data_IF_357789574089
#
_entry.id   IF_357789574089
#
_cell.length_a   1.000
_cell.length_b   1.000
_cell.length_c   1.000
_cell.angle_alpha   90.00
_cell.angle_beta   90.00
_cell.angle_gamma   90.00
#
_symmetry.space_group_name_H-M   'P 1'
#
loop_
_entity.id
_entity.type
_entity.pdbx_description
1 polymer ?
#
# COMPACT_ATOMS: atom_id res chain seq x y z
N UNK A 1 29.63 -60.65 3.71
CA UNK A 1 28.98 -59.93 3.40
C UNK A 1 27.67 -59.54 3.80
N UNK A 2 28.18 -58.31 4.38
CA UNK A 2 27.18 -57.81 5.16
C UNK A 2 25.78 -57.07 4.00
N UNK A 3 25.07 -57.23 3.73
CA UNK A 3 23.69 -56.28 2.98
C UNK A 3 23.60 -55.03 4.04
N UNK A 4 23.95 -53.83 3.35
CA UNK A 4 23.31 -52.59 4.33
C UNK A 4 21.83 -52.72 3.99
N UNK A 5 21.10 -52.22 4.77
CA UNK A 5 19.34 -52.21 4.64
C UNK A 5 19.65 -50.55 4.13
N UNK A 6 18.98 -50.37 2.57
CA UNK A 6 18.91 -48.91 2.45
C UNK A 6 17.27 -48.09 3.18
N UNK A 7 18.50 -47.06 3.50
CA UNK A 7 17.55 -45.72 4.15
C UNK A 7 16.11 -45.62 3.70
N UNK A 8 15.13 -45.81 4.10
CA UNK A 8 13.79 -45.92 3.22
C UNK A 8 14.09 -44.35 3.84
N UNK A 9 13.61 -43.16 2.13
CA UNK A 9 13.18 -42.12 2.53
C UNK A 9 11.67 -41.78 2.81
N UNK A 10 12.11 -40.89 4.07
CA UNK A 10 10.88 -40.82 4.47
C UNK A 10 10.20 -39.91 4.14
N UNK A 11 8.69 -40.52 3.37
CA UNK A 11 8.24 -40.07 2.98
C UNK A 11 7.39 -38.87 3.35
N UNK A 12 7.52 -37.78 2.73
CA UNK A 12 7.41 -36.13 3.49
C UNK A 12 5.60 -36.21 3.23
N UNK A 13 5.57 -36.10 4.33
CA UNK A 13 3.95 -35.87 4.77
C UNK A 13 3.51 -34.93 4.37
N UNK A 14 2.48 -34.72 2.82
CA UNK A 14 2.25 -34.00 2.18
C UNK A 14 1.09 -33.48 2.71
N UNK A 15 0.62 -32.19 2.57
CA UNK A 15 -0.29 -31.50 3.02
C UNK A 15 -1.15 -30.91 1.87
N UNK A 16 -2.56 -30.43 1.50
CA UNK A 16 -3.13 -29.97 1.12
C UNK A 16 -2.64 -28.28 0.55
N UNK A 17 -1.91 -28.36 1.85
CA UNK A 17 -1.71 -26.57 2.22
C UNK A 17 -0.34 -26.26 1.31
N UNK A 18 0.45 -27.20 2.17
CA UNK A 18 1.93 -27.15 1.85
C UNK A 18 2.31 -27.71 0.12
N UNK A 19 1.40 -28.13 -0.75
CA UNK A 19 1.39 -28.66 -1.88
C UNK A 19 0.91 -27.57 -2.41
N UNK A 20 -0.65 -26.49 -2.10
CA UNK A 20 -0.58 -25.26 -2.82
C UNK A 20 0.20 -24.15 -2.52
N UNK A 21 1.38 -24.23 -1.61
CA UNK A 21 1.80 -23.34 -1.17
C UNK A 21 2.95 -22.61 -2.30
N UNK A 22 2.81 -21.22 -2.67
CA UNK A 22 3.29 -20.60 -3.61
C UNK A 22 3.65 -19.01 -3.37
N UNK A 23 4.61 -18.33 -3.78
CA UNK A 23 4.75 -17.10 -3.68
C UNK A 23 3.39 -16.09 -3.95
N UNK A 24 2.37 -16.72 -4.55
CA UNK A 24 1.40 -15.89 -5.02
C UNK A 24 0.17 -15.32 -3.58
N UNK A 25 -0.52 -14.18 -3.61
CA UNK A 25 -1.57 -14.12 -2.88
C UNK A 25 -2.77 -14.96 -3.17
N UNK A 26 -3.45 -15.89 -2.75
CA UNK A 26 -4.53 -16.56 -2.96
C UNK A 26 -6.53 -16.38 -2.21
N UNK A 27 -6.73 -16.19 -3.19
CA UNK A 27 -8.31 -16.35 -2.09
C UNK A 27 -8.67 -17.47 -1.69
N UNK A 28 -9.31 -17.55 -0.77
CA UNK A 28 -10.06 -18.52 0.20
C UNK A 28 -11.44 -18.17 -0.09
N UNK A 29 -12.29 -19.38 -0.82
CA UNK A 29 -13.60 -19.32 -0.94
C UNK A 29 -14.28 -20.65 0.30
N UNK A 30 -13.47 -21.20 0.79
CA UNK A 30 -14.30 -22.56 1.95
C UNK A 30 -13.39 -22.44 3.25
N UNK A 31 -14.04 -22.72 4.18
CA UNK A 31 -13.36 -22.74 5.23
C UNK A 31 -12.55 -23.94 5.27
N UNK A 32 -12.03 -25.30 4.21
CA UNK A 32 -10.83 -25.98 4.26
C UNK A 32 -10.11 -25.81 3.69
N UNK A 33 -9.87 -24.35 3.11
CA UNK A 33 -8.72 -23.70 2.26
C UNK A 33 -7.90 -22.76 2.96
N UNK A 34 -8.82 -22.38 4.00
CA UNK A 34 -8.32 -21.99 5.44
C UNK A 34 -6.95 -21.88 5.64
N UNK A 35 -5.56 -21.38 5.77
CA UNK A 35 -4.26 -21.98 6.53
C UNK A 35 -4.58 -22.59 8.40
N UNK A 36 -4.33 -23.48 8.58
CA UNK A 36 -4.01 -24.62 9.63
C UNK A 36 -4.29 -23.65 10.85
N UNK A 37 -3.66 -22.39 10.87
CA UNK A 37 -3.16 -21.46 12.50
C UNK A 37 -3.98 -20.66 12.01
N UNK A 38 -5.07 -20.32 11.09
CA UNK A 38 -6.36 -19.26 11.23
C UNK A 38 -7.84 -19.93 11.11
N UNK A 39 -7.73 -21.30 11.41
CA UNK A 39 -8.93 -22.13 11.17
C UNK A 39 -9.52 -21.60 12.46
N UNK A 40 -9.32 -21.71 14.06
CA UNK A 40 -10.54 -21.26 14.92
C UNK A 40 -10.43 -19.69 14.87
N UNK A 41 -9.77 -18.71 13.96
CA UNK A 41 -10.19 -17.63 14.01
C UNK A 41 -11.98 -16.74 13.69
N UNK A 42 -12.95 -18.29 13.73
CA UNK A 42 -14.25 -17.25 13.19
C UNK A 42 -14.48 -17.18 12.17
N UNK A 43 -13.31 -16.99 11.14
CA UNK A 43 -13.43 -16.45 9.43
C UNK A 43 -14.24 -17.54 8.64
N UNK A 44 -15.43 -16.93 8.03
CA UNK A 44 -16.19 -17.44 7.37
C UNK A 44 -16.23 -16.88 5.88
N UNK A 45 -15.76 -17.52 4.67
CA UNK A 45 -15.12 -17.16 3.47
C UNK A 45 -16.43 -16.85 2.38
N UNK A 46 -17.50 -18.25 3.15
CA UNK A 46 -18.63 -17.66 2.53
C UNK A 46 -20.00 -16.64 2.61
N UNK A 47 -19.23 -15.77 3.88
CA UNK A 47 -20.37 -14.91 4.58
C UNK A 47 -19.60 -13.80 4.16
N UNK A 48 -17.97 -14.06 3.79
CA UNK A 48 -17.20 -12.34 3.80
C UNK A 48 -17.18 -12.13 2.10
N UNK A 49 -17.27 -10.99 2.21
CA UNK A 49 -16.89 -10.87 0.60
C UNK A 49 -15.60 -10.76 -0.49
N UNK A 50 -14.45 -10.86 0.30
CA UNK A 50 -13.62 -11.36 -0.09
C UNK A 50 -12.62 -12.11 1.30
N UNK A 51 -11.94 -13.22 0.81
CA UNK A 51 -10.77 -13.52 1.56
C UNK A 51 -9.24 -13.77 1.11
N UNK A 52 -8.58 -13.63 1.92
CA UNK A 52 -7.51 -13.44 1.04
C UNK A 52 -5.59 -14.28 2.11
N UNK A 53 -5.61 -15.19 1.44
CA UNK A 53 -4.23 -15.51 2.16
C UNK A 53 -3.00 -15.03 1.97
N UNK A 54 -2.12 -14.73 2.29
CA UNK A 54 -0.80 -13.68 2.28
C UNK A 54 0.17 -14.87 2.29
N UNK A 55 1.29 -15.49 1.52
CA UNK A 55 2.16 -16.12 1.75
C UNK A 55 3.30 -15.97 2.87
N UNK A 56 4.15 -16.70 3.28
CA UNK A 56 5.41 -16.26 3.95
C UNK A 56 6.55 -16.08 3.13
N UNK A 57 7.20 -14.96 3.26
CA UNK A 57 8.75 -15.14 2.44
C UNK A 57 9.64 -16.08 2.33
N UNK A 58 9.25 -17.02 2.43
CA UNK A 58 10.48 -18.57 2.21
C UNK A 58 10.18 -19.00 1.44
N UNK A 59 11.41 -19.63 0.92
CA UNK A 59 11.87 -20.38 -0.25
C UNK A 59 11.27 -21.49 -0.06
N UNK A 60 10.68 -22.21 -1.34
CA UNK A 60 9.81 -23.63 -1.48
C UNK A 60 10.79 -24.96 -0.80
N UNK A 61 12.11 -24.37 -0.78
CA UNK A 61 13.27 -25.43 -0.94
C UNK A 61 13.34 -25.56 0.86
N UNK A 62 13.32 -24.69 1.89
CA UNK A 62 13.35 -24.49 3.20
C UNK A 62 11.47 -24.26 4.01
N UNK A 63 10.63 -24.61 3.24
CA UNK A 63 9.05 -24.85 3.54
C UNK A 63 8.89 -26.21 3.96
N UNK A 64 8.34 -26.68 5.24
CA UNK A 64 7.86 -27.78 5.45
C UNK A 64 6.36 -27.83 5.95
N UNK A 65 5.41 -29.27 5.74
CA UNK A 65 4.17 -29.31 5.93
C UNK A 65 3.55 -29.00 7.20
N UNK A 66 5.10 -28.45 8.78
CA UNK A 66 4.51 -28.70 9.64
C UNK A 66 4.51 -27.53 10.13
N UNK A 67 5.05 -26.32 9.42
CA UNK A 67 5.50 -24.73 9.24
C UNK A 67 4.01 -24.21 9.14
N UNK A 68 3.82 -22.48 9.78
CA UNK A 68 2.84 -22.07 9.19
C UNK A 68 3.28 -21.28 8.22
N UNK A 69 2.77 -21.59 7.01
CA UNK A 69 3.42 -20.83 5.67
C UNK A 69 2.70 -19.53 5.02
N UNK A 70 1.79 -18.86 5.59
CA UNK A 70 1.21 -17.63 5.72
C UNK A 70 1.34 -16.94 6.92
N UNK A 71 1.91 -15.66 6.72
CA UNK A 71 2.45 -14.52 7.65
C UNK A 71 0.66 -13.72 7.41
N UNK A 72 -0.36 -13.29 6.51
CA UNK A 72 -2.09 -12.81 7.14
C UNK A 72 -2.74 -14.00 6.32
N UNK A 73 -3.63 -13.76 7.47
CA UNK A 73 -5.62 -14.03 6.51
C UNK A 73 -6.08 -12.18 6.69
N UNK A 74 -6.36 -12.05 5.75
CA UNK A 74 -7.34 -10.89 5.70
C UNK A 74 -8.33 -10.99 5.15
N UNK A 75 -9.72 -10.77 5.87
CA UNK A 75 -10.68 -10.77 5.42
C UNK A 75 -11.88 -9.75 5.37
N UNK A 76 -12.56 -9.42 4.26
CA UNK A 76 -13.46 -8.13 4.03
C UNK A 76 -14.72 -8.58 4.66
N UNK A 77 -15.38 -8.01 5.62
CA UNK A 77 -16.49 -8.58 6.14
C UNK A 77 -17.53 -7.54 5.21
N UNK A 78 -19.11 -7.49 6.07
CA UNK A 78 -20.18 -6.96 5.86
C UNK A 78 -19.84 -5.85 6.09
N UNK A 79 -19.13 -4.95 7.13
CA UNK A 79 -18.91 -3.79 8.04
C UNK A 79 -17.71 -3.26 8.41
N UNK A 80 -16.56 -4.47 8.96
CA UNK A 80 -14.83 -4.35 8.61
C UNK A 80 -14.12 -5.27 7.75
N UNK A 81 -12.66 -4.23 7.76
CA UNK A 81 -12.14 -5.37 7.36
C UNK A 81 -11.26 -6.22 8.46
N UNK A 82 -11.01 -7.38 8.56
CA UNK A 82 -9.94 -8.71 9.63
C UNK A 82 -9.04 -8.53 8.99
N UNK A 83 -7.97 -8.38 9.82
CA UNK A 83 -6.34 -8.66 9.46
C UNK A 83 -6.02 -9.33 10.63
N UNK A 84 -5.28 -11.05 9.83
CA UNK A 84 -5.17 -11.75 10.73
C UNK A 84 -3.36 -11.58 10.56
N UNK A 85 -2.62 -11.45 11.95
CA UNK A 85 -1.00 -11.52 11.50
C UNK A 85 -0.83 -12.80 12.22
N UNK A 86 0.40 -14.05 11.20
CA UNK A 86 0.84 -14.72 12.46
C UNK A 86 1.83 -13.88 13.52
N UNK A 87 2.36 -14.60 14.66
CA UNK A 87 3.25 -14.58 15.26
C UNK A 87 3.59 -15.85 15.91
N UNK A 88 4.62 -16.45 14.98
CA UNK A 88 5.22 -17.57 15.51
C UNK A 88 3.81 -18.62 15.33
N UNK A 89 3.15 -19.24 16.76
CA UNK A 89 2.64 -20.47 16.70
C UNK A 89 1.13 -20.14 17.05
N UNK A 90 0.97 -18.08 17.24
CA UNK A 90 -0.56 -17.73 17.28
C UNK A 90 -0.65 -16.60 16.25
N UNK A 91 -1.48 -16.05 16.72
CA UNK A 91 -1.78 -14.32 15.65
C UNK A 91 -2.61 -13.70 16.30
N UNK A 92 -2.15 -12.25 15.87
CA UNK A 92 -2.71 -10.85 16.32
C UNK A 92 -4.05 -10.90 15.47
N UNK A 93 -4.55 -10.26 16.32
CA UNK A 93 -6.31 -9.74 15.02
C UNK A 93 -6.17 -8.80 15.20
N UNK A 94 -5.81 -7.72 14.01
CA UNK A 94 -6.60 -6.62 13.75
C UNK A 94 -8.12 -6.39 13.29
N UNK A 95 -9.21 -5.57 13.92
CA UNK A 95 -10.21 -5.35 13.42
C UNK A 95 -10.86 -3.70 12.70
N UNK A 96 -10.71 -3.81 11.47
CA UNK A 96 -10.98 -2.30 10.66
C UNK A 96 -12.36 -2.08 10.58
N UNK A 97 -12.92 -1.05 11.12
CA UNK A 97 -14.41 -0.82 10.53
C UNK A 97 -13.90 -0.01 9.37
N UNK A 98 -15.15 0.10 8.45
CA UNK A 98 -14.73 0.49 7.25
C UNK A 98 -14.72 2.33 7.21
N UNK A 99 -16.10 2.63 8.43
CA UNK A 99 -16.20 4.05 8.83
C UNK A 99 -14.68 4.53 9.03
N UNK A 100 -14.18 4.03 10.06
CA UNK A 100 -12.71 4.31 10.72
C UNK A 100 -11.50 3.98 9.59
N UNK A 101 -11.75 3.65 8.09
CA UNK A 101 -10.43 3.68 7.38
C UNK A 101 -10.60 5.34 6.88
N UNK A 102 -9.22 5.69 7.22
CA UNK A 102 -8.92 7.31 7.13
C UNK A 102 -7.48 7.55 5.69
N UNK A 103 -7.05 6.38 5.25
CA UNK A 103 -6.55 6.05 3.75
C UNK A 103 -5.91 4.55 3.86
N UNK A 104 -5.64 4.62 2.30
CA UNK A 104 -4.93 3.30 2.16
C UNK A 104 -3.46 3.61 1.59
N UNK A 105 -2.33 3.33 1.65
CA UNK A 105 -1.54 3.06 0.88
C UNK A 105 -0.77 2.09 0.43
N UNK A 106 -0.70 1.99 -1.02
CA UNK A 106 -0.10 0.63 -1.60
C UNK A 106 1.39 1.06 -1.95
N UNK A 107 2.62 0.15 -1.91
CA UNK A 107 3.48 0.02 -2.47
C UNK A 107 4.50 -1.01 -2.57
N UNK A 108 4.86 -0.77 -4.03
CA UNK A 108 5.56 -2.13 -4.49
C UNK A 108 7.17 -1.33 -4.80
N UNK A 109 7.91 -2.39 -4.46
CA UNK A 109 9.50 -2.39 -5.35
C UNK A 109 9.91 -3.67 -5.06
N UNK A 110 10.02 -3.72 -6.36
CA UNK A 110 10.38 -4.70 -7.01
C UNK A 110 9.13 -5.99 -7.10
N UNK A 111 9.93 -6.83 -6.47
CA UNK A 111 8.93 -8.18 -5.51
C UNK A 111 8.31 -7.70 -4.05
N UNK A 112 9.03 -6.58 -3.58
CA UNK A 112 8.50 -6.19 -2.15
C UNK A 112 7.17 -4.94 -1.80
N UNK A 113 6.31 -5.57 -1.89
CA UNK A 113 4.55 -5.36 -1.60
C UNK A 113 4.37 -4.83 -0.21
N UNK A 114 3.80 -3.91 -0.22
CA UNK A 114 2.96 -3.25 0.88
C UNK A 114 1.79 -2.52 1.06
N UNK A 115 1.15 -2.88 1.57
CA UNK A 115 -0.37 -2.59 2.13
C UNK A 115 -0.27 -1.93 3.54
N UNK A 116 -0.48 -0.55 3.71
CA UNK A 116 -0.76 0.23 4.68
C UNK A 116 -2.56 0.89 4.94
N UNK A 117 -3.23 0.69 5.73
CA UNK A 117 -4.28 1.17 6.01
C UNK A 117 -4.07 1.41 7.48
N UNK A 118 -4.80 3.15 7.36
CA UNK A 118 -5.16 4.00 8.03
C UNK A 118 -6.31 3.75 8.75
N UNK A 119 -6.28 4.15 10.53
CA UNK A 119 -7.18 4.37 10.69
C UNK A 119 -7.70 5.71 11.50
N UNK A 120 -8.54 6.05 12.30
CA UNK A 120 -8.85 7.17 12.85
C UNK A 120 -8.33 7.36 14.21
N UNK A 121 -8.38 6.38 14.64
CA UNK A 121 -7.47 6.20 16.28
C UNK A 121 -6.04 6.57 15.45
N UNK A 122 -5.47 6.56 15.01
CA UNK A 122 -3.72 6.73 14.35
C UNK A 122 -3.10 5.88 14.08
N UNK A 123 -3.90 4.63 14.45
CA UNK A 123 -3.57 2.97 13.83
C UNK A 123 -3.03 3.20 12.40
N UNK A 124 -1.88 1.78 12.24
CA UNK A 124 -1.61 1.63 11.06
C UNK A 124 -1.35 0.35 10.23
N UNK A 125 -2.47 -0.42 9.86
CA UNK A 125 -2.51 -1.65 10.03
C UNK A 125 -1.37 -1.99 8.58
N UNK A 126 -0.20 -2.50 8.66
CA UNK A 126 0.76 -2.84 7.77
C UNK A 126 0.74 -4.54 7.16
N UNK A 127 0.35 -4.87 5.97
CA UNK A 127 0.60 -6.21 5.21
C UNK A 127 2.00 -6.07 4.28
N UNK A 128 2.57 -6.86 4.53
CA UNK A 128 3.65 -6.88 3.66
C UNK A 128 3.44 -8.06 2.73
N UNK A 129 3.60 -8.25 1.91
CA UNK A 129 3.28 -9.29 0.12
C UNK A 129 4.45 -9.64 -0.62
N UNK A 130 4.39 -10.67 -1.47
CA UNK A 130 5.24 -10.59 -2.49
C UNK A 130 4.14 -10.16 -3.78
N UNK A 131 5.07 -9.23 -4.28
CA UNK A 131 4.44 -8.49 -5.33
C UNK A 131 4.28 -8.66 -6.89
N UNK A 132 4.79 -10.45 -6.71
CA UNK A 132 4.77 -10.82 -8.29
C UNK A 132 3.81 -10.66 -9.22
N UNK A 133 2.34 -11.04 -7.99
CA UNK A 133 1.19 -10.48 -8.57
C UNK A 133 0.30 -9.48 -8.16
N UNK A 134 -0.07 -8.43 -8.18
CA UNK A 134 -0.43 -7.53 -7.55
C UNK A 134 -1.80 -7.30 -7.58
N UNK A 135 -2.41 -8.28 -8.50
CA UNK A 135 -4.04 -8.01 -8.86
C UNK A 135 -4.94 -8.65 -7.76
N UNK A 136 -4.37 -9.65 -6.34
CA UNK A 136 -5.63 -9.78 -5.36
C UNK A 136 -5.29 -7.90 -4.24
N UNK A 137 -4.26 -7.49 -4.42
CA UNK A 137 -4.05 -6.31 -3.53
C UNK A 137 -4.86 -5.21 -4.28
N UNK A 138 -5.03 -5.29 -5.30
CA UNK A 138 -5.66 -4.26 -6.31
C UNK A 138 -6.81 -4.21 -6.36
N UNK A 139 -7.49 -5.67 -5.70
CA UNK A 139 -8.94 -6.33 -5.95
C UNK A 139 -9.31 -5.57 -4.25
N UNK A 140 -8.41 -6.27 -3.87
CA UNK A 140 -8.86 -5.79 -2.19
C UNK A 140 -8.98 -4.40 -1.50
N UNK A 141 -8.00 -3.73 -2.47
CA UNK A 141 -7.56 -1.64 -2.34
C UNK A 141 -9.06 -1.35 -3.16
N UNK A 142 -9.62 -1.78 -3.78
CA UNK A 142 -10.96 -1.27 -4.80
C UNK A 142 -12.10 -1.50 -4.09
N UNK A 143 -11.98 -2.68 -3.27
CA UNK A 143 -13.61 -3.30 -2.59
C UNK A 143 -13.44 -2.62 -1.14
N UNK A 144 -12.68 -2.39 -0.87
CA UNK A 144 -12.40 -1.22 0.86
C UNK A 144 -12.35 0.25 0.22
N UNK A 145 -11.81 0.68 -0.96
CA UNK A 145 -12.40 1.78 -1.40
C UNK A 145 -14.08 1.99 -1.56
N UNK A 146 -15.05 1.04 -2.41
CA UNK A 146 -16.10 0.58 -2.72
C UNK A 146 -17.05 0.66 -0.88
N UNK A 147 -16.18 0.79 -0.19
CA UNK A 147 -16.96 0.29 1.31
C UNK A 147 -16.92 1.18 2.37
N UNK A 148 -15.64 1.84 1.99
CA UNK A 148 -15.51 3.23 3.26
C UNK A 148 -15.97 4.55 2.56
N UNK A 149 -16.27 4.27 1.14
CA UNK A 149 -16.65 6.04 0.22
C UNK A 149 -17.51 5.39 -0.23
N UNK A 150 -19.09 5.32 0.67
CA UNK A 150 -20.64 5.24 -0.32
C UNK A 150 -20.76 5.74 -1.51
N UNK A 151 -20.86 5.31 -2.78
CA UNK A 151 -21.34 5.81 -4.01
C UNK A 151 -22.39 6.84 -4.04
N UNK A 152 -21.51 8.07 -4.61
CA UNK A 152 -22.51 9.04 -4.37
C UNK A 152 -22.73 8.94 -6.22
N UNK A 153 -24.33 9.34 -6.36
CA UNK A 153 -24.33 9.41 -7.58
C UNK A 153 -23.82 10.65 -8.22
N UNK A 154 -22.88 10.71 -8.47
CA UNK A 154 -22.01 11.80 -9.14
C UNK A 154 -22.72 12.12 -10.31
N UNK A 155 -22.80 13.65 -11.31
CA UNK A 155 -23.10 14.11 -12.48
C UNK A 155 -22.15 12.50 -13.05
N UNK A 156 -21.66 11.93 -14.20
CA UNK A 156 -20.78 11.68 -15.16
C UNK A 156 -19.50 13.02 -15.14
N UNK A 157 -18.57 12.49 -14.75
CA UNK A 157 -17.49 13.76 -14.89
C UNK A 157 -17.05 13.62 -16.67
N UNK A 158 -16.86 14.57 -17.27
CA UNK A 158 -16.70 14.37 -18.76
C UNK A 158 -15.38 14.04 -18.67
N UNK A 159 -15.13 13.21 -19.74
CA UNK A 159 -13.97 12.71 -20.23
C UNK A 159 -12.39 13.73 -20.17
N UNK A 160 -11.87 13.67 -19.45
CA UNK A 160 -10.81 14.27 -19.49
C UNK A 160 -9.77 13.56 -20.23
N UNK A 161 -9.04 14.39 -21.35
CA UNK A 161 -7.87 13.63 -21.69
C UNK A 161 -6.70 14.16 -21.02
N UNK A 162 -5.65 13.18 -20.70
CA UNK A 162 -4.86 13.26 -19.68
C UNK A 162 -3.46 14.17 -20.32
N UNK A 163 -3.35 15.17 -19.94
CA UNK A 163 -2.51 16.28 -20.10
C UNK A 163 -1.13 15.13 -19.97
N UNK A 164 -0.14 15.53 -20.93
CA UNK A 164 0.99 15.01 -21.46
C UNK A 164 1.89 15.64 -20.03
N UNK A 165 2.37 14.11 -19.58
CA UNK A 165 3.16 14.92 -17.99
C UNK A 165 5.00 13.97 -18.18
N UNK A 166 5.65 14.70 -17.95
CA UNK A 166 7.10 15.11 -18.10
C UNK A 166 7.53 15.09 -16.64
N UNK A 167 7.79 14.10 -15.84
CA UNK A 167 8.80 13.62 -14.85
C UNK A 167 10.12 13.67 -14.80
N UNK A 168 10.64 13.49 -16.24
CA UNK A 168 11.91 12.91 -16.75
C UNK A 168 12.09 11.38 -16.62
N UNK A 169 13.37 10.94 -16.86
CA UNK A 169 13.43 9.53 -17.32
C UNK A 169 13.18 8.98 -16.17
N UNK A 170 13.76 9.00 -14.66
CA UNK A 170 13.96 8.54 -14.11
C UNK A 170 12.51 8.31 -13.21
N UNK A 171 11.66 9.12 -13.40
CA UNK A 171 10.10 8.80 -13.61
C UNK A 171 8.96 7.82 -13.53
N UNK A 172 9.83 7.68 -15.10
CA UNK A 172 8.79 7.27 -15.83
C UNK A 172 8.07 5.92 -15.36
N UNK A 173 7.86 5.05 -14.25
CA UNK A 173 7.44 4.56 -13.70
C UNK A 173 5.64 5.19 -12.78
N UNK A 174 6.31 6.55 -12.58
CA UNK A 174 5.38 7.39 -11.90
C UNK A 174 4.13 7.88 -13.42
N UNK A 175 4.46 8.41 -14.17
CA UNK A 175 4.02 8.67 -15.08
C UNK A 175 2.98 7.43 -15.72
N UNK A 176 3.18 6.54 -15.79
CA UNK A 176 3.03 5.47 -16.05
C UNK A 176 1.69 4.63 -15.67
N UNK A 177 1.94 4.87 -13.86
CA UNK A 177 1.02 4.51 -12.53
C UNK A 177 -0.31 5.91 -12.91
N UNK A 178 0.44 6.84 -13.15
CA UNK A 178 -1.14 8.02 -13.79
C UNK A 178 -1.77 7.89 -14.59
N UNK A 179 -1.09 7.02 -15.51
CA UNK A 179 -2.28 7.26 -16.97
C UNK A 179 -2.88 5.77 -16.71
N UNK A 180 -2.55 4.87 -16.11
CA UNK A 180 -3.28 3.60 -15.35
C UNK A 180 -4.58 4.33 -14.25
N UNK A 181 -4.15 5.34 -13.45
CA UNK A 181 -5.06 5.49 -12.61
C UNK A 181 -6.38 6.61 -13.04
N UNK A 182 -5.84 7.35 -14.38
CA UNK A 182 -6.82 7.91 -15.19
C UNK A 182 -7.44 7.36 -16.30
N UNK A 183 -6.99 6.04 -16.60
CA UNK A 183 -7.90 4.95 -16.93
C UNK A 183 -8.76 4.43 -16.31
N UNK A 184 -8.84 3.75 -15.43
CA UNK A 184 -9.31 3.33 -14.48
C UNK A 184 -10.12 3.50 -13.67
N UNK A 185 -9.69 5.47 -13.73
CA UNK A 185 -11.05 6.19 -12.69
C UNK A 185 -10.86 7.71 -13.18
N UNK A 186 -12.53 7.78 -14.10
CA UNK A 186 -12.39 8.91 -15.04
C UNK A 186 -12.82 9.67 -14.61
N UNK A 187 -13.49 9.82 -13.48
CA UNK A 187 -13.45 10.99 -12.67
C UNK A 187 -12.16 11.43 -12.04
N UNK A 188 -11.09 10.78 -11.92
CA UNK A 188 -9.98 11.47 -11.29
C UNK A 188 -9.08 12.84 -12.39
N UNK A 189 -8.79 13.57 -11.44
CA UNK A 189 -7.87 14.53 -11.89
C UNK A 189 -6.63 14.93 -11.36
N UNK A 190 -5.94 15.61 -12.34
CA UNK A 190 -4.66 15.92 -12.21
C UNK A 190 -4.23 17.73 -11.61
N UNK A 191 -4.37 17.54 -10.90
CA UNK A 191 -3.89 18.48 -9.85
C UNK A 191 -2.69 19.25 -9.52
N UNK A 192 -1.83 18.73 -9.25
CA UNK A 192 -0.23 18.81 -9.63
C UNK A 192 0.76 17.98 -9.86
N UNK A 193 1.87 17.98 -10.32
CA UNK A 193 3.00 16.73 -10.59
C UNK A 193 4.41 17.43 -10.09
N UNK A 194 5.35 17.35 -9.12
CA UNK A 194 6.16 17.55 -8.81
C UNK A 194 7.16 16.85 -9.35
N UNK A 195 8.27 17.63 -9.54
CA UNK A 195 9.72 16.83 -9.70
C UNK A 195 10.19 16.40 -9.20
N UNK A 196 11.48 15.42 -9.57
CA UNK A 196 12.37 15.58 -8.43
C UNK A 196 13.71 16.39 -8.38
N UNK A 197 13.74 16.61 -7.22
CA UNK A 197 14.91 17.63 -6.87
C UNK A 197 15.87 17.49 -5.82
N UNK A 198 16.65 17.98 -5.94
CA UNK A 198 17.98 17.65 -5.01
C UNK A 198 17.49 18.48 -3.93
N UNK A 199 17.70 18.24 -2.66
CA UNK A 199 17.29 19.02 -1.55
C UNK A 199 18.24 19.33 -0.48
N UNK A 200 19.18 20.37 -0.19
CA UNK A 200 20.34 20.59 0.71
C UNK A 200 20.30 20.50 2.05
N UNK A 201 21.05 19.90 2.56
CA UNK A 201 21.42 20.18 4.08
C UNK A 201 22.20 21.42 4.40
N UNK A 202 21.85 22.16 5.14
CA UNK A 202 23.10 23.36 5.27
C UNK A 202 23.86 23.93 4.24
N UNK A 203 24.51 24.44 4.53
CA UNK A 203 25.65 25.36 3.26
C UNK A 203 26.34 24.26 2.20
N UNK A 204 26.50 25.29 1.27
CA UNK A 204 26.95 24.85 -0.05
C UNK A 204 27.87 23.82 0.67
N UNK A 205 28.66 23.39 0.83
CA UNK A 205 29.63 22.20 1.05
C UNK A 205 29.55 21.09 1.38
N UNK A 206 28.19 20.64 2.27
CA UNK A 206 27.47 19.49 3.00
C UNK A 206 26.72 18.79 1.80
N UNK A 207 26.25 19.81 1.18
CA UNK A 207 25.31 18.97 -0.12
C UNK A 207 26.29 18.32 -1.47
N UNK A 208 27.49 19.05 -1.32
CA UNK A 208 27.93 18.35 -2.25
C UNK A 208 28.39 16.48 -1.69
N UNK A 209 28.70 16.29 -0.58
CA UNK A 209 29.33 15.43 -0.02
C UNK A 209 28.16 14.35 0.06
N UNK A 210 27.33 14.85 0.19
CA UNK A 210 25.35 13.35 0.12
C UNK A 210 24.29 14.20 -0.15
N UNK A 211 24.32 14.21 -1.28
CA UNK A 211 23.11 14.97 -1.93
C UNK A 211 21.63 13.47 -1.33
N UNK A 212 20.61 14.69 -0.98
CA UNK A 212 19.57 13.98 -0.17
C UNK A 212 18.52 14.46 -1.67
N UNK A 213 17.60 13.49 -2.13
CA UNK A 213 16.68 14.10 -2.98
C UNK A 213 15.59 13.65 -2.78
N UNK A 214 14.32 14.92 -2.96
CA UNK A 214 13.15 14.85 -3.11
C UNK A 214 12.50 13.96 -4.42
N UNK A 215 11.86 12.93 -4.16
CA UNK A 215 11.68 12.30 -5.33
C UNK A 215 9.88 12.63 -6.16
N UNK A 216 9.86 12.73 -6.87
CA UNK A 216 8.90 13.00 -7.74
C UNK A 216 7.29 12.85 -7.40
N UNK A 217 6.48 13.60 -7.36
CA UNK A 217 4.69 13.00 -6.86
C UNK A 217 4.04 13.68 -7.86
N UNK A 218 2.91 12.62 -8.12
CA UNK A 218 1.79 13.01 -8.82
C UNK A 218 0.44 13.47 -7.60
N UNK A 219 -0.41 14.43 -7.62
CA UNK A 219 -1.23 15.07 -6.77
C UNK A 219 -2.49 14.43 -7.66
N UNK A 220 -3.60 13.80 -7.24
CA UNK A 220 -4.90 13.60 -8.17
C UNK A 220 -5.96 13.75 -7.24
N UNK A 221 -6.99 14.29 -7.82
CA UNK A 221 -8.25 14.45 -7.15
C UNK A 221 -9.50 14.31 -7.75
N UNK A 222 -10.45 13.96 -6.93
CA UNK A 222 -12.13 13.78 -7.39
C UNK A 222 -12.77 14.53 -6.51
N UNK A 223 -13.95 14.21 -6.45
CA UNK A 223 -14.63 14.72 -5.36
C UNK A 223 -15.13 14.35 -4.11
N UNK A 224 -14.50 12.32 -4.17
CA UNK A 224 -14.68 11.80 -3.05
C UNK A 224 -13.16 11.83 -2.53
N UNK A 225 -12.17 11.78 -3.04
CA UNK A 225 -10.91 11.51 -2.48
C UNK A 225 -9.58 12.10 -3.19
N UNK A 226 -8.64 11.94 -2.52
CA UNK A 226 -7.08 12.68 -2.76
C UNK A 226 -6.34 11.70 -3.25
N UNK A 227 -5.39 11.53 -4.13
CA UNK A 227 -4.45 10.14 -4.45
C UNK A 227 -3.25 10.45 -4.44
N UNK A 228 -2.21 10.56 -4.04
CA UNK A 228 -0.86 10.90 -4.39
C UNK A 228 -0.27 9.68 -4.77
N UNK A 229 0.45 9.54 -6.23
CA UNK A 229 1.49 9.06 -7.09
C UNK A 229 2.66 9.12 -5.86
N UNK A 230 3.69 8.63 -5.57
CA UNK A 230 5.02 8.74 -5.01
C UNK A 230 5.83 7.81 -5.14
N UNK A 231 7.41 8.20 -4.81
CA UNK A 231 8.15 6.87 -4.35
C UNK A 231 8.05 6.23 -3.12
N UNK A 232 7.69 5.14 -2.50
CA UNK A 232 8.00 4.61 -1.70
C UNK A 232 8.67 5.58 -0.34
N UNK A 233 9.98 5.78 -0.48
CA UNK A 233 10.94 6.65 0.33
C UNK A 233 10.88 7.83 -0.74
N UNK A 234 10.41 8.81 -0.25
CA UNK A 234 10.26 10.29 -0.41
C UNK A 234 11.21 10.88 -0.64
N UNK A 235 12.38 10.90 0.39
CA UNK A 235 13.15 11.38 0.72
C UNK A 235 14.47 10.69 0.64
N UNK A 236 15.71 10.50 0.01
CA UNK A 236 16.63 9.64 -0.24
C UNK A 236 17.73 9.81 -0.41
N UNK A 237 18.60 9.55 0.48
CA UNK A 237 20.29 10.25 0.32
C UNK A 237 21.05 8.81 -0.14
N UNK A 238 21.71 10.03 -1.31
CA UNK A 238 22.60 9.22 -2.24
C UNK A 238 21.78 9.10 -3.51
N UNK A 239 22.88 8.47 -4.19
CA UNK A 239 22.82 8.17 -5.89
C UNK A 239 21.48 7.06 -5.87
N UNK A 240 20.78 6.17 -5.05
CA UNK A 240 20.19 5.03 -5.41
C UNK A 240 18.59 5.66 -5.90
N UNK A 241 18.23 4.93 -7.27
CA UNK A 241 17.36 5.31 -7.58
C UNK A 241 16.26 4.47 -7.61
N UNK A 242 15.38 4.56 -6.40
CA UNK A 242 14.31 3.88 -5.74
C UNK A 242 13.12 3.31 -7.09
N UNK A 243 13.14 2.36 -7.46
CA UNK A 243 12.18 1.80 -8.21
C UNK A 243 11.04 1.57 -8.04
N UNK A 244 10.67 2.10 -6.72
CA UNK A 244 9.53 1.68 -5.97
C UNK A 244 8.39 2.65 -5.99
N UNK A 245 6.88 2.32 -6.65
CA UNK A 245 5.61 3.05 -6.70
C UNK A 245 5.01 3.07 -5.60
N UNK A 246 4.49 3.94 -5.34
CA UNK A 246 3.27 4.19 -4.11
C UNK A 246 2.28 5.07 -4.42
N UNK A 247 1.18 4.30 -3.72
CA UNK A 247 -0.54 4.99 -4.18
C UNK A 247 -0.72 5.24 -2.92
N UNK A 248 -0.85 6.73 -2.35
CA UNK A 248 -1.67 6.82 -0.69
C UNK A 248 -3.29 7.40 -1.65
N UNK A 249 -4.43 7.19 -1.18
CA UNK A 249 -5.55 6.92 -1.13
C UNK A 249 -5.87 7.83 0.02
N UNK A 250 -6.58 8.98 0.67
CA UNK A 250 -7.11 9.16 1.14
C UNK A 250 -8.55 9.92 0.99
N UNK A 251 -9.54 9.19 1.16
CA UNK A 251 -11.23 10.13 1.60
C UNK A 251 -11.10 11.47 1.87
N UNK A 252 -11.62 12.31 0.85
CA UNK A 252 -12.07 13.30 1.30
C UNK A 252 -12.77 14.03 2.45
N UNK A 253 -13.82 12.90 2.36
CA UNK A 253 -15.29 13.59 3.55
C UNK A 253 -13.82 13.18 5.52
N UNK A 254 -13.24 11.97 4.81
CA UNK A 254 -12.50 12.02 6.38
C UNK A 254 -11.75 13.08 6.92
N UNK A 255 -11.19 14.09 5.89
CA UNK A 255 -9.91 15.10 6.37
C UNK A 255 -10.44 15.74 7.12
N UNK A 256 -10.43 15.90 8.30
CA UNK A 256 -10.61 17.11 9.49
C UNK A 256 -9.98 18.61 9.48
N UNK A 257 -8.48 18.04 8.87
CA UNK A 257 -7.94 19.67 8.41
C UNK A 257 -6.54 19.06 7.99
N UNK A 258 -5.53 20.14 7.96
CA UNK A 258 -3.92 19.74 7.75
C UNK A 258 -3.43 21.01 8.80
N UNK A 259 -2.06 20.65 8.69
CA UNK A 259 -1.00 21.48 8.78
C UNK A 259 0.09 21.58 7.83
N UNK A 260 0.95 22.51 8.27
CA UNK A 260 2.28 22.84 7.86
C UNK A 260 3.29 23.20 8.32
N UNK A 261 4.33 22.43 7.56
CA UNK A 261 5.78 22.99 9.10
C UNK A 261 6.36 22.89 7.88
N UNK A 262 7.78 23.85 7.88
CA UNK A 262 8.98 23.29 6.82
C UNK A 262 9.69 21.54 7.77
N UNK A 263 10.68 21.23 7.35
CA UNK A 263 11.01 20.06 7.14
C UNK A 263 12.22 20.50 7.94
N UNK A 264 12.83 19.49 9.39
CA UNK A 264 13.45 20.06 10.39
C UNK A 264 14.76 20.22 9.80
N UNK A 265 15.61 19.11 9.21
CA UNK A 265 16.87 19.17 7.98
C UNK A 265 17.20 19.72 6.94
N UNK A 266 15.94 19.74 6.41
CA UNK A 266 15.60 20.20 4.70
C UNK A 266 14.92 21.56 4.66
N UNK A 267 15.43 22.84 4.60
CA UNK A 267 14.59 23.90 4.73
C UNK A 267 13.61 24.08 2.97
N UNK A 268 13.93 23.51 1.91
CA UNK A 268 13.55 23.13 0.88
C UNK A 268 12.07 22.46 0.94
N UNK A 269 11.72 21.65 1.96
CA UNK A 269 10.79 20.41 1.98
C UNK A 269 9.77 21.01 2.41
N UNK A 270 9.01 21.02 2.47
CA UNK A 270 7.62 21.73 3.17
C UNK A 270 6.81 19.86 3.45
N UNK A 271 6.45 20.26 4.98
CA UNK A 271 5.83 18.78 5.49
C UNK A 271 4.18 19.52 5.41
N UNK A 272 3.21 18.96 4.00
CA UNK A 272 2.11 18.87 4.21
C UNK A 272 1.19 17.99 5.07
N UNK A 273 0.76 17.79 6.84
CA UNK A 273 -0.14 16.97 7.46
C UNK A 273 -1.46 17.18 7.06
N UNK A 274 -2.11 15.63 6.67
CA UNK A 274 -3.39 15.39 6.53
C UNK A 274 -3.70 15.05 7.92
N UNK A 275 -4.75 15.61 8.14
CA UNK A 275 -5.16 15.26 9.92
C UNK A 275 -7.06 14.67 9.47
N UNK A 276 -7.03 13.55 9.82
CA UNK A 276 -8.08 12.78 10.05
C UNK A 276 -8.47 11.96 11.14
N UNK A 277 -9.42 12.96 12.25
CA UNK A 277 -9.17 12.75 13.58
C UNK A 277 -8.14 12.52 14.24
N UNK A 278 -7.41 11.49 14.82
CA UNK A 278 -6.10 10.88 15.20
C UNK A 278 -5.29 10.71 14.68
N UNK A 279 -5.34 10.30 13.52
CA UNK A 279 -4.63 9.96 12.17
C UNK A 279 -4.03 11.18 11.86
N UNK A 280 -2.58 11.03 11.42
CA UNK A 280 -1.77 12.36 10.60
C UNK A 280 -0.53 11.26 9.75
N UNK A 281 -1.06 12.17 8.41
CA UNK A 281 -0.26 11.35 7.17
C UNK A 281 0.53 12.93 6.99
N UNK A 282 1.84 12.18 6.51
CA UNK A 282 2.74 13.43 6.53
C UNK A 282 2.77 13.17 4.94
N UNK A 283 2.69 14.14 3.87
CA UNK A 283 3.09 14.65 2.39
C UNK A 283 4.37 15.60 2.50
N UNK A 284 5.66 15.03 2.32
CA UNK A 284 6.92 16.15 2.36
C UNK A 284 7.02 16.49 0.53
N UNK A 285 6.71 17.80 0.34
CA UNK A 285 6.75 18.56 -0.83
C UNK A 285 7.75 19.76 -1.46
N UNK A 286 7.95 20.05 -2.60
CA UNK A 286 8.74 20.73 -2.74
C UNK A 286 8.22 22.15 -2.20
N UNK A 287 8.94 23.25 -1.12
CA UNK A 287 8.51 24.41 -1.09
C UNK A 287 7.93 25.06 -2.34
N UNK A 288 6.59 26.10 -2.08
CA UNK A 288 6.00 26.56 -3.65
C UNK A 288 4.96 25.89 -4.16
N UNK A 289 5.05 25.77 -5.15
CA UNK A 289 3.35 25.56 -6.11
C UNK A 289 3.19 24.65 -5.83
N UNK A 290 3.88 23.08 -5.50
CA UNK A 290 3.11 22.05 -4.95
C UNK A 290 2.79 21.95 -4.11
N UNK A 291 3.10 22.69 -3.39
CA UNK A 291 2.46 22.91 -1.42
C UNK A 291 1.71 23.53 -2.00
N UNK A 292 1.66 24.82 -2.50
CA UNK A 292 0.29 25.28 -2.54
C UNK A 292 -0.90 24.85 -3.30
N UNK A 293 -0.25 24.32 -4.49
CA UNK A 293 -1.73 23.17 -4.76
C UNK A 293 -1.90 22.19 -4.18
N UNK A 294 -1.37 21.55 -3.18
CA UNK A 294 -1.88 20.74 -2.14
C UNK A 294 -3.12 21.47 -0.83
N UNK A 295 -2.42 22.71 -0.84
CA UNK A 295 -3.07 23.35 0.42
C UNK A 295 -4.50 24.01 -0.40
N UNK A 296 -4.56 24.30 -1.64
CA UNK A 296 -5.73 24.62 -2.27
C UNK A 296 -6.70 23.46 -2.33
N UNK A 297 -5.78 22.34 -2.78
CA UNK A 297 -7.05 21.34 -2.54
C UNK A 297 -7.92 21.18 -1.20
N UNK A 298 -6.69 21.02 -0.37
CA UNK A 298 -7.32 20.76 1.17
C UNK A 298 -8.07 21.86 1.70
N UNK A 299 -8.20 22.91 0.99
CA UNK A 299 -9.34 23.60 1.47
C UNK A 299 -10.26 23.69 1.12
N UNK A 300 -10.68 23.23 0.12
CA UNK A 300 -12.34 22.88 -0.51
C UNK A 300 -12.41 21.68 -0.22
N UNK A 301 -11.71 20.86 0.68
CA UNK A 301 -12.07 19.18 1.30
C UNK A 301 -12.72 18.82 2.76
#
# INVERSE_FOLDING_TARGET
MGILPALGSAAVRRTAEFDAFGPWIDEVHTTSELPRLYRDAGVDPAASRLVLKVPRAIERRDANPDMHLYDFLIAVGASELTVLRRRDDWYERARLPFAQITAIEDSVSLLDGRLTVHTADGAATLISYNALDPAPITMLTRLLRKLYLPWRAGIPAAPVTPAPLDLGGGDMGLVTAYRQVLAAEPGMRLISAARRAAVGRGNRVSRLLRPVTLHASILLADDREIQLLHRRDRLVQGRDKPHSIARTVVPRAGIAGFRVRPHDTHPQVTIVTICSADAALDFPTHSGADTDALLALLSTA
#
